data_IF_850297950838
#
_entry.id   IF_850297950838
#
_cell.length_a   1.000
_cell.length_b   1.000
_cell.length_c   1.000
_cell.angle_alpha   90.00
_cell.angle_beta   90.00
_cell.angle_gamma   90.00
#
_symmetry.space_group_name_H-M   'P 1'
#
loop_
_entity.id
_entity.type
_entity.pdbx_description
1 polymer ?
#
# COMPACT_ATOMS: atom_id res chain seq x y z
N UNK A 1 -9.22 11.22 -18.06
CA UNK A 1 -9.11 11.39 -16.92
C UNK A 1 -10.40 11.94 -16.22
N UNK A 2 -10.86 11.11 -15.73
CA UNK A 2 -12.21 11.34 -14.98
C UNK A 2 -12.34 12.29 -13.81
N UNK A 3 -12.95 13.02 -13.31
CA UNK A 3 -12.52 14.44 -12.72
C UNK A 3 -13.96 13.86 -11.87
N UNK A 4 -13.35 13.66 -10.51
CA UNK A 4 -14.67 13.21 -9.34
C UNK A 4 -14.30 14.79 -8.17
N UNK A 5 -15.60 15.47 -7.70
CA UNK A 5 -15.78 16.02 -6.75
C UNK A 5 -15.75 15.58 -5.38
N UNK A 6 -14.87 15.53 -4.62
CA UNK A 6 -14.77 14.90 -3.18
C UNK A 6 -14.97 15.54 -1.72
N UNK A 7 -15.85 15.81 -0.92
CA UNK A 7 -15.78 16.32 0.19
C UNK A 7 -15.06 15.67 1.21
N UNK A 8 -14.68 16.93 1.90
CA UNK A 8 -13.10 16.48 2.69
C UNK A 8 -12.63 17.98 3.55
N UNK A 9 -12.37 17.46 4.98
CA UNK A 9 -12.19 18.22 5.91
C UNK A 9 -11.02 19.15 5.45
N UNK A 10 -10.91 19.95 5.38
CA UNK A 10 -9.43 21.01 5.06
C UNK A 10 -8.45 20.70 5.74
N UNK A 11 -8.70 20.64 7.24
CA UNK A 11 -7.87 20.49 8.30
C UNK A 11 -6.83 18.75 7.92
N UNK A 12 -7.81 18.41 7.70
CA UNK A 12 -7.33 16.65 7.46
C UNK A 12 -6.53 16.22 6.32
N UNK A 13 -6.90 17.08 5.26
CA UNK A 13 -6.24 17.36 4.11
C UNK A 13 -4.21 17.87 4.01
N UNK A 14 -4.19 19.00 5.01
CA UNK A 14 -3.20 19.53 5.56
C UNK A 14 -2.48 19.01 6.39
N UNK A 15 -3.24 18.22 7.12
CA UNK A 15 -2.40 17.42 8.46
C UNK A 15 -1.83 15.78 7.28
N UNK A 16 -2.19 15.59 6.28
CA UNK A 16 -2.03 14.84 5.19
C UNK A 16 -0.87 14.94 4.93
N UNK A 17 -0.78 16.11 3.85
CA UNK A 17 0.34 17.02 3.26
C UNK A 17 1.64 17.28 3.79
N UNK A 18 1.45 17.43 5.42
CA UNK A 18 2.65 17.32 5.79
C UNK A 18 3.27 16.07 6.46
N UNK A 19 1.98 15.17 6.05
CA UNK A 19 2.55 13.30 7.08
C UNK A 19 3.27 13.26 5.86
N UNK A 20 2.79 13.22 4.31
CA UNK A 20 3.16 13.09 3.20
C UNK A 20 4.19 13.30 2.65
N UNK A 21 4.32 14.88 2.54
CA UNK A 21 5.37 15.97 1.69
C UNK A 21 4.76 15.77 0.24
N UNK A 22 3.68 15.85 0.26
CA UNK A 22 3.33 15.54 -1.26
C UNK A 22 2.34 17.05 -1.21
N UNK A 23 2.51 17.51 -2.88
CA UNK A 23 2.26 18.94 -3.32
C UNK A 23 1.05 18.79 -4.01
N UNK A 24 0.04 17.72 -3.76
CA UNK A 24 -1.53 17.84 -4.50
C UNK A 24 -2.30 16.97 -3.31
N UNK A 25 -3.27 17.30 -3.18
CA UNK A 25 -4.32 17.02 -2.69
C UNK A 25 -4.59 15.72 -3.65
N UNK A 26 -4.85 15.29 -4.72
CA UNK A 26 -5.11 14.84 -5.63
C UNK A 26 -3.97 13.35 -5.28
N UNK A 27 -2.59 13.81 -5.58
CA UNK A 27 -1.39 13.17 -4.51
C UNK A 27 -1.52 12.06 -3.75
N UNK A 28 -1.60 13.39 -2.39
CA UNK A 28 -2.51 12.46 -1.03
C UNK A 28 -3.07 11.58 -1.29
N UNK A 29 -4.58 11.82 -1.66
CA UNK A 29 -5.72 11.04 -1.88
C UNK A 29 -4.83 9.49 -2.62
N UNK A 30 -4.38 9.59 -3.75
CA UNK A 30 -3.66 8.54 -4.50
C UNK A 30 -2.77 7.86 -3.76
N UNK A 31 -2.02 8.36 -2.79
CA UNK A 31 -1.06 8.04 -2.17
C UNK A 31 -1.53 6.94 -0.80
N UNK A 32 -3.08 7.59 -0.39
CA UNK A 32 -4.14 7.38 0.95
C UNK A 32 -4.46 5.65 0.20
N UNK A 33 -5.08 5.92 -0.99
CA UNK A 33 -5.90 4.91 -1.41
C UNK A 33 -4.97 3.56 -1.24
N UNK A 34 -3.39 3.68 -2.49
CA UNK A 34 -2.26 3.02 -2.62
C UNK A 34 -2.33 2.30 -1.67
N UNK A 35 -1.64 2.91 -0.25
CA UNK A 35 -1.57 2.50 0.96
C UNK A 35 -2.81 2.29 1.88
N UNK A 36 -3.76 1.95 1.45
CA UNK A 36 -5.12 1.40 1.91
C UNK A 36 -5.12 -0.14 1.28
N UNK A 37 -5.24 -0.25 0.24
CA UNK A 37 -5.08 -1.28 -0.93
C UNK A 37 -4.05 -2.47 -0.57
N UNK A 38 -2.81 -1.78 -0.31
CA UNK A 38 -1.75 -2.63 0.33
C UNK A 38 -1.63 -3.00 1.79
N UNK A 39 -2.42 -2.12 2.66
CA UNK A 39 -2.37 -2.54 3.83
C UNK A 39 -3.28 -3.81 4.03
N UNK A 40 -4.88 -3.63 2.89
CA UNK A 40 -5.61 -4.58 3.67
C UNK A 40 -5.22 -5.77 2.44
N UNK A 41 -4.32 -5.99 1.32
CA UNK A 41 -3.39 -6.90 0.81
C UNK A 41 -2.22 -7.95 1.89
N UNK A 42 -1.94 -7.48 2.44
CA UNK A 42 -0.57 -7.52 3.48
C UNK A 42 -1.47 -8.30 4.43
N UNK A 43 -2.92 -8.35 4.96
CA UNK A 43 -3.28 -9.28 5.41
C UNK A 43 -3.20 -10.60 4.97
N UNK A 44 -3.67 -10.92 3.51
CA UNK A 44 -3.88 -12.06 2.77
C UNK A 44 -2.56 -12.60 2.25
N UNK A 45 -1.28 -11.73 2.46
CA UNK A 45 0.04 -12.43 1.75
C UNK A 45 -0.04 -12.38 3.20
N UNK A 46 0.10 -12.28 4.04
CA UNK A 46 0.33 -12.61 5.62
C UNK A 46 -0.36 -13.98 6.05
N UNK A 47 -1.73 -14.71 5.57
CA UNK A 47 -2.17 -15.92 5.90
C UNK A 47 -1.66 -16.78 5.10
N UNK A 48 -1.30 -16.34 3.57
CA UNK A 48 -0.73 -17.15 2.41
C UNK A 48 0.54 -17.97 3.06
N UNK A 49 1.68 -16.67 3.40
CA UNK A 49 2.65 -17.37 4.23
C UNK A 49 2.58 -17.94 5.07
N UNK A 50 1.37 -17.63 6.00
CA UNK A 50 1.26 -18.86 7.12
C UNK A 50 1.08 -20.44 6.63
N UNK A 51 0.20 -20.31 5.52
CA UNK A 51 0.14 -21.64 5.10
C UNK A 51 1.40 -21.93 4.44
N UNK A 52 2.61 -21.44 4.09
CA UNK A 52 4.06 -22.37 3.49
C UNK A 52 4.60 -22.95 4.40
N UNK A 53 3.90 -24.51 4.03
CA UNK A 53 4.65 -25.29 5.29
C UNK A 53 6.23 -25.47 5.40
N UNK A 54 7.04 -25.50 4.29
CA UNK A 54 8.63 -25.45 3.99
C UNK A 54 9.46 -23.60 4.19
N UNK A 55 8.86 -23.26 4.53
CA UNK A 55 9.31 -21.31 4.92
C UNK A 55 10.66 -21.50 5.83
N UNK A 56 10.67 -22.30 6.44
CA UNK A 56 12.32 -22.16 7.37
C UNK A 56 13.29 -22.88 6.51
N UNK A 57 12.80 -23.88 5.75
CA UNK A 57 13.86 -24.05 4.46
C UNK A 57 14.57 -23.54 3.36
N UNK A 58 13.57 -22.97 2.81
CA UNK A 58 12.98 -21.99 1.48
C UNK A 58 13.66 -20.35 2.00
N UNK A 59 13.73 -20.29 3.47
CA UNK A 59 14.28 -18.53 3.90
C UNK A 59 16.22 -18.87 3.51
N UNK A 60 15.88 -18.51 2.69
CA UNK A 60 17.86 -18.58 1.79
C UNK A 60 18.12 -18.70 0.61
N UNK A 61 16.75 -19.40 0.40
CA UNK A 61 17.30 -19.92 -1.35
C UNK A 61 17.64 -19.50 -2.00
N UNK A 62 18.69 -19.61 -2.86
CA UNK A 62 19.30 -18.55 -4.11
C UNK A 62 17.41 -18.65 -4.92
N UNK A 63 17.45 -17.47 -5.64
CA UNK A 63 16.52 -16.78 -6.25
C UNK A 63 17.17 -17.10 -7.63
N UNK A 64 16.68 -18.08 -8.19
CA UNK A 64 16.64 -18.48 -9.73
C UNK A 64 15.46 -17.44 -10.47
N UNK A 65 15.72 -17.24 -11.91
CA UNK A 65 14.93 -16.42 -12.53
C UNK A 65 14.62 -17.31 -13.69
N UNK A 66 13.31 -17.77 -13.35
CA UNK A 66 12.87 -19.05 -14.39
C UNK A 66 13.28 -18.06 -16.15
N UNK A 67 13.58 -19.50 -17.06
CA UNK A 67 13.94 -19.15 -18.35
C UNK A 67 12.76 -18.52 -19.09
#
# INVERSE_FOLDING_TARGET
MALTSVDLDPKLLERARELTGEKSNRAVLDLALRRLIAAKQKGTMIDGIAELSDLPAELGAPVTRAP
#
